data_IF_214438340633
#
_entry.id   IF_214438340633
#
_cell.length_a   1.000
_cell.length_b   1.000
_cell.length_c   1.000
_cell.angle_alpha   90.00
_cell.angle_beta   90.00
_cell.angle_gamma   90.00
#
_symmetry.space_group_name_H-M   'P 1'
#
loop_
_entity.id
_entity.type
_entity.pdbx_description
1 polymer ?
#
# COMPACT_ATOMS: atom_id res chain seq x y z
N UNK A 1 64.78 49.66 -15.29
CA UNK A 1 64.02 49.58 -14.03
C UNK A 1 62.80 48.77 -14.73
N UNK A 2 62.36 47.48 -13.89
CA UNK A 2 61.55 47.02 -14.41
C UNK A 2 60.23 46.84 -13.36
N UNK A 3 58.80 47.76 -14.36
CA UNK A 3 57.46 48.03 -13.23
C UNK A 3 57.21 45.87 -13.03
N UNK A 4 56.91 45.59 -11.67
CA UNK A 4 56.26 44.96 -11.45
C UNK A 4 54.78 44.97 -11.43
N UNK A 5 53.93 44.43 -12.28
CA UNK A 5 52.52 44.43 -12.09
C UNK A 5 51.68 43.13 -11.08
N UNK A 6 51.75 44.05 -9.99
CA UNK A 6 51.33 42.69 -8.89
C UNK A 6 49.77 42.11 -9.30
N UNK A 7 49.26 41.51 -10.20
CA UNK A 7 47.84 41.02 -10.11
C UNK A 7 47.96 39.98 -9.18
N UNK A 8 46.80 41.17 -8.23
CA UNK A 8 46.04 40.61 -7.21
C UNK A 8 44.94 39.70 -7.67
N UNK A 9 45.06 38.77 -7.17
CA UNK A 9 44.22 37.55 -7.84
C UNK A 9 42.50 38.18 -6.68
N UNK A 10 41.59 38.67 -7.29
CA UNK A 10 40.07 38.60 -6.75
C UNK A 10 39.66 36.56 -6.67
N UNK A 11 39.55 36.61 -5.43
CA UNK A 11 39.01 34.85 -5.17
C UNK A 11 37.55 34.97 -5.23
N UNK A 12 37.03 34.81 -6.54
CA UNK A 12 35.32 34.86 -6.62
C UNK A 12 35.21 33.47 -5.82
N UNK A 13 34.16 33.79 -4.89
CA UNK A 13 33.40 32.60 -4.12
C UNK A 13 31.83 32.21 -4.89
N UNK A 14 31.89 31.44 -5.53
CA UNK A 14 30.85 30.73 -6.59
C UNK A 14 30.24 30.66 -5.15
N UNK A 15 29.33 30.81 -4.43
CA UNK A 15 28.12 29.95 -3.79
C UNK A 15 27.16 29.52 -4.70
N UNK A 16 27.46 28.36 -5.12
CA UNK A 16 26.52 27.65 -5.88
C UNK A 16 25.55 27.48 -4.50
N UNK A 17 24.33 28.26 -4.83
CA UNK A 17 23.12 27.55 -4.13
C UNK A 17 22.75 26.44 -5.37
N UNK A 18 23.15 25.23 -4.67
CA UNK A 18 22.24 23.95 -5.02
C UNK A 18 20.88 24.09 -4.46
N UNK A 19 19.92 24.37 -5.79
CA UNK A 19 18.47 23.86 -5.24
C UNK A 19 18.25 22.74 -4.73
N UNK A 20 18.19 22.22 -3.27
CA UNK A 20 17.77 20.99 -3.07
C UNK A 20 16.79 20.54 -3.41
N UNK A 21 15.92 20.12 -4.74
CA UNK A 21 14.93 19.45 -4.79
C UNK A 21 14.89 18.47 -3.91
N UNK A 22 13.39 18.54 -3.11
CA UNK A 22 12.83 17.31 -2.20
C UNK A 22 12.96 16.03 -2.94
N UNK A 23 13.89 15.40 -2.16
CA UNK A 23 13.95 14.21 -2.40
C UNK A 23 13.67 12.82 -1.74
N UNK A 24 13.13 12.25 -1.58
CA UNK A 24 12.38 10.26 -0.91
C UNK A 24 14.13 10.43 -0.88
N UNK A 25 13.75 9.45 0.63
CA UNK A 25 14.83 8.52 0.90
C UNK A 25 14.37 7.70 1.63
N UNK A 26 14.70 6.55 1.58
CA UNK A 26 14.68 5.21 3.00
C UNK A 26 15.35 5.73 4.34
N UNK A 27 14.49 6.11 5.85
CA UNK A 27 14.69 6.29 6.72
C UNK A 27 14.77 5.92 7.54
N UNK A 28 14.29 4.20 7.64
CA UNK A 28 14.11 3.12 8.50
C UNK A 28 13.25 1.73 7.62
N UNK A 29 13.52 0.91 8.56
CA UNK A 29 12.55 -0.45 8.28
C UNK A 29 12.12 -0.77 9.27
N UNK A 30 10.50 -0.98 9.59
CA UNK A 30 9.94 -0.95 10.64
C UNK A 30 9.26 -2.89 10.70
N UNK A 31 9.74 -3.57 11.13
CA UNK A 31 10.12 -5.25 11.84
C UNK A 31 8.73 -4.96 12.83
N UNK A 32 7.60 -6.25 12.42
CA UNK A 32 6.96 -6.29 13.33
C UNK A 32 6.94 -7.86 13.23
N UNK A 33 7.06 -8.50 14.47
CA UNK A 33 7.60 -9.89 15.21
C UNK A 33 6.14 -10.14 15.71
N UNK A 34 5.83 -11.62 15.46
CA UNK A 34 4.45 -12.12 15.90
C UNK A 34 4.74 -12.66 17.38
N UNK A 35 5.73 -12.76 18.19
CA UNK A 35 6.23 -13.60 19.57
C UNK A 35 6.30 -15.18 18.86
N UNK A 36 6.06 -15.82 20.14
CA UNK A 36 6.18 -17.74 19.99
C UNK A 36 4.74 -17.72 20.81
N UNK A 37 3.62 -18.45 19.80
CA UNK A 37 2.20 -19.20 19.76
C UNK A 37 2.19 -19.68 21.26
N UNK A 38 1.67 -19.42 22.45
CA UNK A 38 1.50 -20.52 23.43
C UNK A 38 2.54 -19.90 24.67
N UNK A 39 3.06 -18.79 24.08
CA UNK A 39 3.87 -18.12 24.75
C UNK A 39 3.30 -17.37 25.54
N UNK A 40 2.76 -16.97 26.81
CA UNK A 40 1.98 -15.81 27.03
C UNK A 40 2.65 -14.32 27.81
N UNK A 41 4.30 -14.72 27.39
CA UNK A 41 5.16 -13.97 28.34
C UNK A 41 5.97 -13.34 26.95
N UNK A 42 5.27 -13.47 25.47
CA UNK A 42 5.81 -13.33 24.19
C UNK A 42 4.79 -12.69 23.98
N UNK A 43 5.38 -11.96 23.38
CA UNK A 43 4.12 -10.87 22.63
C UNK A 43 4.71 -10.11 21.09
N UNK A 44 4.13 -9.31 20.25
CA UNK A 44 4.31 -8.82 18.63
C UNK A 44 4.99 -7.80 19.80
N UNK A 45 5.98 -7.53 19.16
CA UNK A 45 7.29 -6.55 19.36
C UNK A 45 7.58 -5.62 17.86
N UNK A 46 7.77 -4.36 18.06
CA UNK A 46 8.30 -3.51 16.71
C UNK A 46 9.58 -3.15 16.64
N UNK A 47 10.36 -3.56 16.04
CA UNK A 47 11.87 -3.21 16.06
C UNK A 47 11.98 -1.73 14.45
N UNK A 48 12.68 -1.09 14.55
CA UNK A 48 13.54 -0.45 13.48
C UNK A 48 14.63 -1.02 13.15
N UNK A 49 15.05 -1.17 11.58
CA UNK A 49 16.45 -1.21 11.26
C UNK A 49 16.60 0.24 10.43
N UNK A 50 17.70 1.06 11.06
CA UNK A 50 18.76 1.90 9.81
C UNK A 50 19.58 1.34 8.72
N UNK A 51 19.04 1.88 7.56
CA UNK A 51 20.24 1.34 6.80
C UNK A 51 21.45 1.76 6.12
N UNK A 52 21.67 2.94 7.10
CA UNK A 52 22.84 3.57 7.30
C UNK A 52 23.59 2.92 8.25
N UNK A 53 23.28 2.80 9.77
CA UNK A 53 24.17 1.78 10.52
C UNK A 53 23.91 1.14 10.52
N UNK A 54 23.37 0.18 10.12
CA UNK A 54 23.06 -1.24 10.16
C UNK A 54 22.31 -2.14 11.17
N UNK A 55 21.76 -1.26 11.88
CA UNK A 55 21.48 -1.56 13.44
C UNK A 55 19.75 -1.99 13.56
N UNK A 56 19.36 -2.76 14.52
CA UNK A 56 18.32 -3.25 14.84
C UNK A 56 18.17 -3.06 15.72
N UNK A 57 16.89 -2.02 16.28
CA UNK A 57 16.31 -1.98 17.46
C UNK A 57 15.00 -2.03 17.62
N UNK A 58 14.84 -3.18 19.20
CA UNK A 58 13.50 -3.03 19.39
C UNK A 58 12.64 -1.70 20.34
N UNK A 59 11.66 -1.32 19.67
CA UNK A 59 11.35 0.06 20.44
C UNK A 59 10.26 -0.08 21.11
N UNK A 60 8.89 -0.89 20.61
CA UNK A 60 7.59 -0.66 21.32
C UNK A 60 7.15 -2.47 21.07
N UNK A 61 6.49 -2.65 21.75
CA UNK A 61 5.66 -3.72 22.30
C UNK A 61 3.66 -3.84 22.38
N UNK A 62 2.92 -4.92 21.77
CA UNK A 62 1.77 -5.01 21.86
C UNK A 62 1.23 -6.04 22.68
N UNK A 63 0.18 -6.18 23.74
CA UNK A 63 0.68 -7.14 24.62
C UNK A 63 -0.42 -7.98 24.07
N UNK A 64 -0.04 -8.73 23.33
CA UNK A 64 -1.03 -9.91 22.62
C UNK A 64 0.21 -10.69 21.37
N UNK A 65 -0.09 -11.71 21.23
CA UNK A 65 0.36 -12.19 20.12
C UNK A 65 -0.23 -12.62 18.83
N UNK A 66 0.53 -13.33 17.59
CA UNK A 66 0.68 -13.19 16.32
C UNK A 66 0.33 -11.41 15.66
N UNK A 67 1.18 -10.95 15.23
CA UNK A 67 1.29 -9.58 14.04
C UNK A 67 0.31 -10.50 13.12
N UNK A 68 -0.59 -9.97 12.54
CA UNK A 68 -0.70 -10.02 11.54
C UNK A 68 -0.84 -9.08 10.13
N UNK A 69 -0.38 -7.76 10.45
CA UNK A 69 0.30 -6.91 9.44
C UNK A 69 0.78 -5.63 9.89
N UNK A 70 1.34 -5.01 9.63
CA UNK A 70 2.42 -3.87 9.74
C UNK A 70 2.07 -2.66 7.99
N UNK A 71 1.99 -1.33 8.56
CA UNK A 71 2.09 -0.21 7.57
C UNK A 71 2.43 0.78 8.05
N UNK A 72 3.67 1.01 7.02
CA UNK A 72 3.92 2.74 7.36
C UNK A 72 3.50 4.14 6.70
N UNK A 73 2.89 4.94 7.39
CA UNK A 73 2.58 6.23 6.68
C UNK A 73 2.93 8.03 7.61
N UNK A 74 3.92 8.30 6.66
CA UNK A 74 4.81 9.13 7.25
C UNK A 74 5.23 8.82 8.68
N UNK A 75 4.55 9.48 9.80
CA UNK A 75 5.84 9.10 10.69
C UNK A 75 4.84 8.14 12.03
N UNK A 76 4.14 7.48 11.50
CA UNK A 76 3.63 6.56 11.61
C UNK A 76 3.57 4.73 11.23
N UNK A 77 3.51 3.99 12.26
CA UNK A 77 3.49 2.86 12.20
C UNK A 77 2.22 2.31 12.33
N UNK A 78 1.27 1.66 12.07
CA UNK A 78 0.01 0.69 11.81
C UNK A 78 0.14 -0.76 12.61
N UNK A 79 -0.49 -1.29 13.01
CA UNK A 79 0.43 -2.66 13.79
C UNK A 79 -0.96 -3.30 14.08
N UNK A 80 -1.77 -4.39 13.32
CA UNK A 80 -2.57 -5.40 13.95
C UNK A 80 -1.76 -6.75 14.46
N UNK A 81 -2.03 -6.95 15.79
CA UNK A 81 -2.25 -8.27 16.51
C UNK A 81 -3.58 -9.06 15.97
N UNK A 82 -3.53 -10.25 16.92
CA UNK A 82 -4.57 -11.19 17.00
C UNK A 82 -6.16 -10.41 17.38
N UNK A 83 -5.87 -9.40 18.48
CA UNK A 83 -7.31 -8.37 19.16
C UNK A 83 -6.47 -7.34 19.18
N UNK A 84 -5.72 -6.17 18.31
CA UNK A 84 -5.65 -5.15 18.63
C UNK A 84 -4.89 -4.58 17.75
N UNK A 85 -5.53 -3.12 17.13
CA UNK A 85 -5.33 -2.37 16.16
C UNK A 85 -4.15 -1.59 16.85
N UNK A 86 -2.90 -1.16 16.95
CA UNK A 86 -1.90 -0.15 17.12
C UNK A 86 -1.02 0.72 16.89
N UNK A 87 -0.77 1.89 17.01
CA UNK A 87 -0.47 2.85 15.99
C UNK A 87 1.02 3.25 17.20
N UNK A 88 2.04 3.64 16.32
CA UNK A 88 3.38 3.69 17.21
C UNK A 88 3.60 5.05 16.45
N UNK A 89 4.35 5.88 17.03
CA UNK A 89 4.98 7.00 15.70
C UNK A 89 6.51 6.70 15.90
N UNK A 90 7.39 6.63 14.91
CA UNK A 90 8.11 6.31 14.10
C UNK A 90 9.89 6.94 14.67
N UNK A 91 9.44 8.09 14.44
CA UNK A 91 10.01 9.16 15.12
C UNK A 91 10.90 9.45 16.78
N UNK A 92 9.74 8.99 17.66
CA UNK A 92 9.89 9.15 18.96
C UNK A 92 10.30 7.85 19.74
N UNK A 93 9.76 6.44 18.64
CA UNK A 93 9.22 5.41 19.52
C UNK A 93 8.38 4.91 20.23
N UNK A 94 6.96 6.03 20.24
CA UNK A 94 6.20 6.08 21.36
C UNK A 94 5.11 5.12 21.02
N UNK A 95 4.38 4.75 21.46
CA UNK A 95 3.02 3.83 21.47
C UNK A 95 1.84 5.58 21.55
N UNK A 96 1.44 5.68 20.51
CA UNK A 96 0.38 6.79 20.12
C UNK A 96 -1.04 6.59 20.39
N UNK A 97 -1.86 5.66 19.69
CA UNK A 97 -3.46 5.55 20.27
C UNK A 97 -3.10 3.41 20.22
N UNK A 98 -4.35 2.89 20.75
CA UNK A 98 -4.69 1.52 20.59
C UNK A 98 -6.06 1.21 20.69
N UNK A 99 -6.28 0.41 19.65
CA UNK A 99 -7.89 -0.35 20.28
C UNK A 99 -8.00 -2.04 20.02
N UNK A 100 -8.60 -1.79 20.23
CA UNK A 100 -9.46 -3.57 20.92
C UNK A 100 -10.46 -3.56 19.72
N UNK A 101 -9.70 -4.57 18.71
CA UNK A 101 -10.96 -5.41 17.63
C UNK A 101 -9.87 -6.89 17.43
N UNK A 102 -11.19 -7.54 16.67
CA UNK A 102 -10.89 -8.99 16.61
C UNK A 102 -10.82 -9.21 15.40
N UNK A 103 -10.26 -10.45 14.45
CA UNK A 103 -10.25 -11.65 13.56
C UNK A 103 -9.66 -10.32 12.38
N UNK A 104 -8.63 -9.37 13.19
CA UNK A 104 -8.00 -8.50 11.87
C UNK A 104 -6.61 -9.45 11.15
N UNK A 105 -6.81 -8.31 9.49
CA UNK A 105 -6.12 -9.26 8.64
C UNK A 105 -4.91 -8.25 8.51
N UNK A 106 -5.41 -7.49 6.92
CA UNK A 106 -4.84 -6.32 6.26
C UNK A 106 -5.04 -5.48 6.36
N UNK A 107 -4.07 -4.42 6.53
CA UNK A 107 -4.33 -3.00 6.91
C UNK A 107 -3.91 -2.51 5.49
N UNK A 108 -4.91 -0.91 5.02
CA UNK A 108 -4.73 0.26 4.10
C UNK A 108 -4.77 1.45 4.84
N UNK A 109 -3.94 2.81 4.17
CA UNK A 109 -4.20 3.53 4.68
C UNK A 109 -4.50 4.64 3.41
N UNK A 110 -5.21 5.53 3.51
CA UNK A 110 -5.82 6.40 2.68
C UNK A 110 -6.65 7.67 3.26
N UNK A 111 -6.00 9.39 3.39
CA UNK A 111 -6.73 10.38 3.11
C UNK A 111 -7.07 10.32 4.88
N UNK A 112 -6.31 9.84 5.58
CA UNK A 112 -6.42 9.62 7.41
C UNK A 112 -7.64 8.73 8.14
N UNK A 113 -7.80 7.64 7.25
CA UNK A 113 -8.79 6.61 7.05
C UNK A 113 -7.61 5.56 7.39
N UNK A 114 -8.12 4.56 7.86
CA UNK A 114 -7.27 3.17 8.02
C UNK A 114 -8.60 2.09 8.18
N UNK A 115 -8.17 1.57 7.07
CA UNK A 115 -9.24 0.70 6.60
C UNK A 115 -8.65 -1.05 6.81
N UNK A 116 -9.42 -2.11 7.89
CA UNK A 116 -8.51 -2.69 8.21
C UNK A 116 -9.68 -3.76 7.79
N UNK A 117 -9.43 -4.68 6.99
CA UNK A 117 -9.76 -6.19 6.66
C UNK A 117 -9.49 -7.45 7.36
N UNK A 118 -11.04 -8.53 8.14
CA UNK A 118 -10.70 -9.00 8.73
C UNK A 118 -11.05 -10.79 8.05
N UNK A 119 -10.56 -11.65 8.93
CA UNK A 119 -10.81 -13.19 8.32
C UNK A 119 -11.33 -13.93 9.31
N UNK A 120 -11.54 -14.73 8.80
CA UNK A 120 -11.68 -16.17 10.28
C UNK A 120 -10.22 -16.53 11.00
N UNK A 121 -10.28 -16.54 12.32
CA UNK A 121 -9.39 -17.07 13.27
C UNK A 121 -9.45 -18.43 13.72
N UNK A 122 -8.86 -18.89 14.25
CA UNK A 122 -8.61 -20.17 15.45
C UNK A 122 -10.04 -19.69 16.41
N UNK A 123 -10.70 -19.03 16.43
CA UNK A 123 -11.61 -18.81 17.22
C UNK A 123 -13.04 -18.56 16.18
N UNK A 124 -12.68 -18.72 14.58
CA UNK A 124 -13.77 -18.69 13.93
C UNK A 124 -13.85 -17.38 13.04
N UNK A 125 -15.08 -17.13 12.49
CA UNK A 125 -15.06 -16.27 11.77
C UNK A 125 -15.62 -14.57 12.82
N UNK A 126 -15.45 -13.65 12.21
CA UNK A 126 -15.96 -12.31 13.02
C UNK A 126 -17.39 -12.59 13.43
N UNK A 127 -17.37 -12.48 14.71
CA UNK A 127 -18.79 -12.67 14.96
C UNK A 127 -19.61 -11.54 14.89
N UNK A 128 -19.61 -10.37 14.41
CA UNK A 128 -20.32 -9.65 13.78
C UNK A 128 -20.53 -9.56 12.49
N UNK A 129 -19.72 -10.45 11.91
CA UNK A 129 -19.93 -10.85 10.34
C UNK A 129 -20.13 -9.37 9.61
N UNK A 130 -18.54 -8.83 10.11
CA UNK A 130 -18.22 -7.40 9.25
C UNK A 130 -16.73 -7.69 8.97
N UNK A 131 -16.11 -8.35 7.50
CA UNK A 131 -14.87 -8.44 7.37
C UNK A 131 -14.47 -6.84 6.62
N UNK A 132 -14.43 -6.11 6.84
CA UNK A 132 -14.01 -4.46 6.69
C UNK A 132 -14.57 -3.40 7.69
N UNK A 133 -13.64 -2.97 8.48
CA UNK A 133 -13.94 -1.82 9.39
C UNK A 133 -12.73 -1.03 8.80
N UNK A 134 -13.39 0.21 9.52
CA UNK A 134 -12.90 1.64 8.99
C UNK A 134 -13.15 2.51 10.17
N UNK A 135 -11.32 3.11 10.17
CA UNK A 135 -11.29 4.02 11.79
C UNK A 135 -10.35 5.17 11.70
N UNK A 136 -10.41 6.09 12.26
CA UNK A 136 -9.96 6.81 11.85
C UNK A 136 -8.03 6.82 12.53
N UNK A 137 -7.68 7.11 11.35
CA UNK A 137 -5.66 6.79 12.10
C UNK A 137 -5.53 7.94 12.58
N UNK A 138 -5.73 9.04 12.88
CA UNK A 138 -5.23 9.82 14.31
C UNK A 138 -5.61 9.59 15.59
N UNK A 139 -6.77 8.40 15.91
CA UNK A 139 -7.18 8.05 16.85
C UNK A 139 -7.50 6.70 17.00
N UNK A 140 -8.01 6.24 16.07
CA UNK A 140 -8.03 4.82 16.22
C UNK A 140 -9.41 4.47 16.86
N UNK A 141 -10.51 5.42 16.46
CA UNK A 141 -11.84 5.67 16.79
C UNK A 141 -12.23 4.85 15.45
N UNK A 142 -13.46 3.58 15.65
CA UNK A 142 -14.72 3.20 14.44
C UNK A 142 -14.87 4.25 13.87
N UNK A 143 -14.66 4.23 12.66
CA UNK A 143 -15.55 5.37 11.64
C UNK A 143 -16.81 4.53 10.94
N UNK A 144 -16.57 3.42 10.16
CA UNK A 144 -17.38 2.82 9.68
C UNK A 144 -16.96 1.13 9.53
N UNK A 145 -18.80 0.43 9.48
CA UNK A 145 -18.22 -0.88 9.75
C UNK A 145 -19.03 -1.46 8.47
N UNK A 146 -18.41 -1.95 7.38
CA UNK A 146 -19.28 -2.83 5.91
C UNK A 146 -19.88 -3.97 6.07
N UNK A 147 -21.38 -4.17 5.54
CA UNK A 147 -22.39 -4.95 6.10
C UNK A 147 -21.84 -5.80 4.62
N UNK A 148 -22.27 -7.28 4.86
CA UNK A 148 -22.32 -7.49 3.44
C UNK A 148 -21.23 -8.72 2.77
N UNK A 149 -20.07 -7.95 3.10
CA UNK A 149 -19.16 -8.99 2.51
C UNK A 149 -19.21 -10.21 2.66
N UNK A 150 -19.09 -11.42 2.46
CA UNK A 150 -19.73 -12.36 1.93
C UNK A 150 -18.67 -13.55 2.91
N UNK A 151 -17.60 -13.03 2.48
CA UNK A 151 -16.28 -13.87 3.38
C UNK A 151 -15.15 -13.42 3.67
N UNK A 152 -13.88 -13.93 3.91
CA UNK A 152 -12.40 -13.74 4.65
C UNK A 152 -11.96 -12.84 3.63
N UNK A 153 -11.89 -11.81 4.20
CA UNK A 153 -11.15 -10.39 3.35
C UNK A 153 -9.79 -10.12 3.14
N UNK A 154 -8.73 -9.71 2.25
CA UNK A 154 -7.94 -9.76 2.30
C UNK A 154 -7.27 -8.05 2.15
N UNK A 155 -6.24 -8.01 0.97
CA UNK A 155 -5.64 -6.67 0.48
C UNK A 155 -6.77 -5.68 0.08
N UNK A 156 -6.24 -4.60 0.33
CA UNK A 156 -7.56 -3.35 0.33
C UNK A 156 -6.79 -2.64 -0.73
N UNK A 157 -7.98 -1.85 -1.67
CA UNK A 157 -7.15 -0.83 -2.89
C UNK A 157 -8.57 0.55 -2.48
N UNK A 158 -7.81 1.92 -2.29
CA UNK A 158 -8.81 3.04 -2.16
C UNK A 158 -8.66 3.60 -3.28
N UNK A 159 -9.52 4.02 -4.35
CA UNK A 159 -9.30 4.93 -6.03
C UNK A 159 -10.33 5.48 -5.93
N UNK A 160 -9.93 6.53 -5.99
CA UNK A 160 -11.06 7.91 -6.32
C UNK A 160 -12.09 7.71 -5.07
N UNK A 161 -13.70 7.33 -5.30
CA UNK A 161 -14.46 7.67 -4.33
C UNK A 161 -15.13 5.83 -3.96
N UNK A 162 -14.18 4.90 -4.67
CA UNK A 162 -14.36 3.54 -4.33
C UNK A 162 -13.52 2.83 -3.48
N UNK A 163 -13.32 2.07 -2.80
CA UNK A 163 -12.83 0.78 -1.85
C UNK A 163 -13.13 -0.63 -2.64
N UNK A 164 -12.27 -1.42 -2.56
CA UNK A 164 -12.08 -2.39 -3.30
C UNK A 164 -11.43 -3.22 -1.95
N UNK A 165 -12.14 -4.43 -2.06
CA UNK A 165 -11.66 -5.18 -1.34
C UNK A 165 -11.40 -7.10 -1.61
N UNK A 166 -10.28 -7.42 -1.67
CA UNK A 166 -9.71 -8.66 -2.14
C UNK A 166 -11.13 -9.70 -0.80
N UNK A 167 -11.91 -10.76 -1.55
CA UNK A 167 -12.56 -11.79 -1.12
C UNK A 167 -11.75 -12.71 -1.73
N UNK A 168 -10.71 -13.63 -0.76
CA UNK A 168 -10.18 -14.92 -1.29
C UNK A 168 -11.09 -16.07 -0.57
N UNK A 169 -11.81 -15.68 0.02
CA UNK A 169 -12.82 -16.77 1.17
C UNK A 169 -12.03 -17.96 2.08
N UNK A 170 -12.94 -18.77 2.39
CA UNK A 170 -12.34 -19.60 3.07
C UNK A 170 -11.05 -20.74 2.29
N UNK A 171 -10.59 -21.61 3.61
CA UNK A 171 -9.86 -22.69 2.42
C UNK A 171 -10.18 -23.75 1.86
N UNK A 172 -11.80 -23.76 1.52
CA UNK A 172 -12.18 -24.00 0.46
C UNK A 172 -12.80 -23.07 -0.81
N UNK A 173 -12.26 -22.22 -0.79
CA UNK A 173 -12.89 -21.08 -1.70
C UNK A 173 -12.48 -21.67 -3.11
N UNK A 174 -13.54 -21.88 -4.12
CA UNK A 174 -12.93 -22.10 -5.77
C UNK A 174 -13.25 -20.97 -6.98
N UNK A 175 -12.99 -20.01 -5.47
CA UNK A 175 -13.29 -18.61 -7.02
C UNK A 175 -12.47 -17.15 -6.14
N UNK A 176 -12.01 -16.12 -7.17
CA UNK A 176 -11.51 -15.04 -6.92
C UNK A 176 -12.84 -14.09 -7.05
N UNK A 177 -12.78 -13.06 -5.67
CA UNK A 177 -14.04 -11.88 -5.95
C UNK A 177 -13.16 -10.73 -5.06
N UNK A 178 -14.05 -9.52 -6.01
CA UNK A 178 -13.32 -8.69 -5.24
C UNK A 178 -14.74 -7.35 -4.41
N UNK A 179 -15.28 -7.45 -3.01
CA UNK A 179 -16.22 -6.37 -2.49
C UNK A 179 -15.98 -5.09 -3.02
N UNK A 180 -16.73 -4.47 -3.76
CA UNK A 180 -16.63 -3.56 -4.35
C UNK A 180 -17.69 -2.58 -3.55
N UNK A 181 -16.90 -0.92 -2.99
CA UNK A 181 -17.86 -0.32 -1.86
C UNK A 181 -17.30 1.25 -2.55
N UNK A 182 -18.98 1.71 -1.83
CA UNK A 182 -19.27 3.46 -2.04
C UNK A 182 -18.24 3.92 -1.39
N UNK A 183 -17.92 5.24 -1.34
CA UNK A 183 -17.32 6.30 -0.29
C UNK A 183 -18.55 6.48 0.90
N UNK A 184 -19.63 5.94 1.40
CA UNK A 184 -20.41 6.05 2.38
C UNK A 184 -20.54 4.91 2.98
N UNK A 185 -19.42 4.05 2.27
CA UNK A 185 -19.01 2.64 3.14
C UNK A 185 -19.96 1.34 3.47
N UNK A 186 -20.82 1.63 1.81
CA UNK A 186 -22.05 0.89 1.89
C UNK A 186 -21.65 -0.23 0.29
N UNK A 187 -21.85 -1.62 0.38
CA UNK A 187 -21.34 -2.75 -0.83
C UNK A 187 -22.34 -2.26 -1.66
N UNK A 188 -21.55 -2.12 -3.17
CA UNK A 188 -21.82 -1.71 -4.00
C UNK A 188 -22.42 -3.04 -4.89
N UNK A 189 -21.22 -4.11 -4.62
CA UNK A 189 -21.42 -5.50 -5.37
C UNK A 189 -20.06 -6.23 -5.06
N UNK A 190 -20.24 -7.27 -5.07
CA UNK A 190 -19.16 -8.30 -5.39
C UNK A 190 -18.90 -8.86 -6.81
N UNK A 191 -17.98 -8.51 -7.09
CA UNK A 191 -17.74 -9.14 -8.60
C UNK A 191 -16.54 -10.47 -8.57
N UNK A 192 -17.26 -11.52 -9.23
CA UNK A 192 -16.95 -12.83 -9.44
C UNK A 192 -15.69 -12.84 -10.86
N UNK A 193 -14.43 -12.71 -10.32
CA UNK A 193 -13.27 -13.17 -11.60
C UNK A 193 -13.47 -14.77 -11.78
N UNK A 194 -13.85 -15.67 -10.96
CA UNK A 194 -14.28 -17.08 -11.79
C UNK A 194 -13.11 -17.86 -11.00
N UNK A 195 -12.59 -19.09 -11.23
CA UNK A 195 -11.97 -19.97 -10.92
C UNK A 195 -10.01 -19.79 -10.93
N UNK A 196 -10.02 -19.21 -12.23
CA UNK A 196 -8.44 -18.46 -12.38
C UNK A 196 -8.06 -17.54 -11.39
N UNK A 197 -9.00 -16.74 -10.94
CA UNK A 197 -8.80 -16.03 -9.92
C UNK A 197 -8.76 -16.16 -8.45
N UNK A 198 -8.63 -17.50 -7.74
CA UNK A 198 -8.58 -17.76 -6.89
C UNK A 198 -7.68 -17.47 -6.19
N UNK A 199 -8.24 -17.14 -4.96
CA UNK A 199 -6.97 -16.71 -3.85
C UNK A 199 -6.62 -14.86 -3.85
N UNK A 200 -7.04 -14.41 -4.73
CA UNK A 200 -6.95 -12.84 -4.39
C UNK A 200 -6.68 -12.46 -3.01
N UNK A 201 -5.42 -12.14 -2.95
CA UNK A 201 -4.83 -11.28 -1.77
C UNK A 201 -4.55 -10.03 -1.45
N UNK A 202 -3.13 -9.43 -2.18
CA UNK A 202 -2.66 -8.49 -2.19
C UNK A 202 -3.36 -7.68 -3.71
N UNK A 203 -3.10 -6.57 -3.06
CA UNK A 203 -3.87 -5.29 -4.49
C UNK A 203 -2.87 -4.09 -4.37
N UNK A 204 -2.69 -3.95 -5.82
CA UNK A 204 -1.68 -2.74 -6.45
C UNK A 204 -2.47 -2.16 -7.18
N UNK A 205 -2.72 -0.80 -7.65
CA UNK A 205 -3.02 0.19 -8.26
C UNK A 205 -1.75 0.88 -9.00
N UNK A 206 -2.23 1.22 -9.88
CA UNK A 206 -1.74 2.49 -10.95
C UNK A 206 -2.82 4.01 -10.89
N UNK A 207 -3.59 3.93 -10.58
CA UNK A 207 -4.97 4.91 -10.45
C UNK A 207 -6.14 4.77 -10.96
N UNK A 208 -5.94 4.06 -11.98
CA UNK A 208 -6.78 3.18 -13.28
C UNK A 208 -7.03 2.05 -13.16
N UNK A 209 -6.29 1.11 -12.61
CA UNK A 209 -6.47 0.14 -12.93
C UNK A 209 -5.97 -0.94 -11.50
N UNK A 210 -6.23 -1.84 -10.83
CA UNK A 210 -6.12 -2.65 -9.58
C UNK A 210 -5.30 -3.81 -10.20
N UNK A 211 -4.52 -4.50 -9.99
CA UNK A 211 -3.80 -5.73 -10.23
C UNK A 211 -3.61 -6.28 -8.90
N UNK A 212 -3.96 -7.84 -8.70
CA UNK A 212 -4.59 -8.22 -7.55
C UNK A 212 -4.04 -9.76 -7.52
N UNK A 213 -2.75 -9.67 -6.68
CA UNK A 213 -1.62 -10.97 -6.63
C UNK A 213 -2.55 -12.14 -6.59
N UNK A 214 -2.78 -13.44 -6.98
CA UNK A 214 -4.33 -14.17 -6.39
C UNK A 214 -2.93 -15.73 -5.80
N UNK A 215 -3.11 -15.89 -4.57
CA UNK A 215 -2.10 -17.06 -4.25
C UNK A 215 -2.86 -17.95 -4.80
N UNK A 216 -1.42 -19.35 -5.35
CA UNK A 216 -2.28 -19.96 -4.87
C UNK A 216 -2.49 -20.92 -3.85
N UNK A 217 -3.69 -21.60 -4.11
CA UNK A 217 -4.46 -22.72 -3.40
C UNK A 217 -3.56 -24.17 -2.59
N UNK A 218 -3.42 -24.20 -1.50
CA UNK A 218 -2.73 -24.85 -0.78
C UNK A 218 -2.88 -26.62 -2.02
N UNK A 219 -1.06 -26.82 -1.84
CA UNK A 219 -0.70 -28.18 -3.00
C UNK A 219 -0.86 -27.83 -4.91
N UNK A 220 -2.12 -26.60 -4.88
CA UNK A 220 -1.43 -25.88 -6.24
C UNK A 220 -0.21 -25.67 -7.21
N UNK A 221 -0.01 -25.81 -7.86
CA UNK A 221 0.88 -25.53 -8.87
C UNK A 221 0.97 -24.54 -10.18
N UNK A 222 -0.31 -23.67 -9.38
CA UNK A 222 -0.36 -22.26 -10.41
C UNK A 222 -0.77 -21.48 -9.41
N UNK A 223 -0.50 -19.95 -10.02
CA UNK A 223 -1.32 -19.03 -9.40
C UNK A 223 -1.79 -17.55 -10.11
N UNK A 224 -1.95 -16.60 -10.42
CA UNK A 224 -2.88 -15.32 -11.24
C UNK A 224 -2.24 -14.73 -10.71
N UNK A 225 -2.70 -13.76 -12.15
CA UNK A 225 -2.68 -11.94 -11.38
C UNK A 225 -3.85 -11.78 -12.24
N UNK A 226 -4.28 -11.06 -12.11
CA UNK A 226 -5.79 -10.53 -12.31
C UNK A 226 -5.88 -8.82 -12.39
N UNK A 227 -5.64 -8.09 -13.72
CA UNK A 227 -6.13 -6.76 -14.17
C UNK A 227 -7.44 -6.23 -13.98
N UNK A 228 -8.07 -5.43 -13.01
CA UNK A 228 -8.93 -5.30 -13.32
C UNK A 228 -8.89 -3.44 -13.48
N UNK A 229 -9.83 -3.10 -14.74
CA UNK A 229 -10.11 -1.59 -15.19
C UNK A 229 -11.00 -1.30 -14.22
N UNK A 230 -10.62 0.12 -13.69
CA UNK A 230 -12.07 1.02 -12.60
C UNK A 230 -13.02 0.74 -13.60
N UNK A 231 -12.99 2.06 -14.29
CA UNK A 231 -13.80 2.73 -15.03
C UNK A 231 -14.75 1.93 -15.82
N UNK A 232 -14.61 0.41 -16.16
CA UNK A 232 -15.13 -0.42 -17.58
C UNK A 232 -15.72 -1.06 -16.32
N UNK A 233 -15.16 -1.59 -15.25
CA UNK A 233 -15.47 -2.62 -15.00
C UNK A 233 -15.10 -4.07 -15.13
N UNK A 234 -14.45 -3.93 -16.26
CA UNK A 234 -13.53 -5.70 -17.00
C UNK A 234 -12.66 -5.82 -16.00
N UNK A 235 -12.63 -7.45 -16.45
CA UNK A 235 -11.31 -7.91 -15.97
C UNK A 235 -10.54 -8.66 -16.86
N UNK A 236 -9.04 -9.28 -16.54
CA UNK A 236 -8.21 -10.33 -17.32
C UNK A 236 -7.87 -10.96 -16.17
N UNK A 237 -7.32 -12.65 -16.34
CA UNK A 237 -6.56 -12.92 -14.65
C UNK A 237 -5.86 -13.71 -16.17
N UNK A 238 -4.52 -13.64 -15.93
CA UNK A 238 -3.67 -14.33 -16.63
C UNK A 238 -2.65 -15.11 -15.43
N UNK A 239 -2.79 -16.43 -15.81
CA UNK A 239 -2.76 -17.93 -15.04
C UNK A 239 -0.69 -17.31 -15.16
N UNK A 240 -0.06 -17.79 -14.06
CA UNK A 240 1.32 -18.08 -13.64
C UNK A 240 1.73 -19.45 -13.32
N UNK A 241 2.19 -20.28 -14.06
CA UNK A 241 2.81 -21.69 -14.34
C UNK A 241 3.95 -21.79 -12.89
N UNK A 242 3.77 -20.75 -12.06
CA UNK A 242 4.38 -21.93 -10.74
C UNK A 242 3.49 -21.32 -9.42
N UNK A 243 4.17 -21.36 -8.35
CA UNK A 243 3.45 -21.69 -6.95
C UNK A 243 3.62 -19.74 -6.57
N UNK A 244 2.14 -19.41 -6.24
CA UNK A 244 2.47 -17.73 -6.37
C UNK A 244 2.20 -17.77 -4.67
N UNK A 245 2.52 -16.75 -4.23
CA UNK A 245 2.88 -16.29 -3.22
C UNK A 245 1.74 -15.08 -2.70
N UNK A 246 2.49 -14.22 -1.63
CA UNK A 246 2.21 -13.10 -1.27
C UNK A 246 3.09 -12.09 -2.15
N UNK A 247 2.40 -10.70 -2.30
CA UNK A 247 2.77 -9.58 -3.51
C UNK A 247 4.16 -8.88 -2.17
N UNK A 248 5.49 -8.69 -3.17
CA UNK A 248 5.91 -7.78 -2.53
C UNK A 248 6.48 -6.63 -2.42
N UNK A 249 5.70 -5.95 -3.49
CA UNK A 249 5.39 -5.12 -3.66
C UNK A 249 5.41 -4.10 -5.36
N UNK A 250 5.24 -2.88 -5.88
CA UNK A 250 4.83 -2.67 -7.66
C UNK A 250 5.81 -1.71 -7.69
N UNK A 251 6.54 -1.69 -8.99
CA UNK A 251 7.09 -0.18 -9.25
C UNK A 251 7.07 -0.14 -10.89
N UNK A 252 6.67 0.86 -11.66
CA UNK A 252 6.51 1.17 -12.46
C UNK A 252 5.52 0.03 -12.91
N UNK A 253 6.11 -0.76 -14.22
CA UNK A 253 5.25 -1.94 -14.87
C UNK A 253 5.65 -3.05 -14.11
N UNK A 254 6.59 -3.51 -12.93
CA UNK A 254 6.61 -4.21 -12.97
C UNK A 254 6.24 -4.63 -11.28
N UNK A 255 5.22 -5.85 -11.34
CA UNK A 255 4.85 -6.66 -9.71
C UNK A 255 5.82 -7.47 -9.37
N UNK A 256 6.48 -7.64 -8.02
CA UNK A 256 7.10 -8.31 -7.74
C UNK A 256 5.83 -9.47 -6.44
N UNK A 257 6.17 -10.46 -6.54
CA UNK A 257 5.44 -11.45 -5.91
C UNK A 257 6.17 -12.33 -5.57
N UNK A 258 5.61 -13.63 -4.60
CA UNK A 258 5.84 -14.94 -4.32
C UNK A 258 6.14 -15.86 -5.70
N UNK A 259 7.46 -16.24 -5.85
CA UNK A 259 7.15 -17.02 -6.77
C UNK A 259 8.23 -18.55 -5.95
N UNK A 260 7.75 -19.74 -6.20
CA UNK A 260 8.05 -21.36 -6.15
C UNK A 260 8.69 -20.45 -4.70
N UNK A 261 8.35 -20.12 -3.36
CA UNK A 261 8.79 -20.15 -2.27
C UNK A 261 9.71 -19.36 -2.44
N UNK A 262 10.12 -18.37 -3.40
CA UNK A 262 11.20 -17.19 -3.34
C UNK A 262 10.60 -16.06 -3.55
N UNK A 263 11.10 -14.68 -4.13
CA UNK A 263 10.53 -13.91 -4.88
C UNK A 263 10.54 -13.17 -6.36
N UNK A 264 9.60 -13.52 -7.33
CA UNK A 264 10.08 -13.05 -8.58
C UNK A 264 9.51 -11.66 -9.20
N UNK A 265 9.79 -11.75 -10.39
CA UNK A 265 8.91 -10.34 -11.10
C UNK A 265 8.15 -10.71 -12.38
N UNK A 266 6.91 -10.23 -12.28
CA UNK A 266 5.98 -10.08 -13.30
C UNK A 266 6.00 -8.59 -14.18
N UNK A 267 5.41 -8.71 -15.17
CA UNK A 267 5.38 -7.32 -16.44
C UNK A 267 3.78 -7.24 -16.24
N UNK A 268 2.93 -6.44 -15.74
CA UNK A 268 1.63 -6.18 -16.07
C UNK A 268 1.11 -5.62 -16.98
N UNK A 269 2.39 -5.46 -18.16
CA UNK A 269 2.04 -4.92 -19.16
C UNK A 269 1.90 -5.98 -20.35
N UNK A 270 3.07 -6.58 -20.09
CA UNK A 270 2.89 -8.14 -21.25
C UNK A 270 2.46 -9.51 -20.94
N UNK A 271 1.84 -9.24 -19.52
CA UNK A 271 1.33 -10.38 -18.72
C UNK A 271 2.56 -12.01 -18.46
N UNK A 272 3.38 -11.45 -18.60
CA UNK A 272 4.62 -12.29 -18.39
C UNK A 272 5.40 -12.23 -17.07
N UNK A 273 5.99 -13.62 -16.65
CA UNK A 273 7.05 -13.61 -15.40
C UNK A 273 8.53 -13.05 -16.26
N UNK A 274 9.30 -11.98 -15.29
CA UNK A 274 10.53 -11.54 -16.06
C UNK A 274 11.35 -12.21 -15.55
N UNK A 275 11.56 -12.81 -14.23
CA UNK A 275 12.43 -13.39 -13.14
C UNK A 275 11.73 -14.42 -12.49
N UNK A 276 11.97 -15.34 -12.79
CA UNK A 276 11.37 -16.30 -11.73
C UNK A 276 11.96 -16.06 -10.39
N UNK A 277 13.26 -15.80 -10.15
CA UNK A 277 13.76 -15.87 -8.80
C UNK A 277 14.88 -14.69 -9.34
N UNK A 278 14.30 -13.51 -8.28
CA UNK A 278 15.54 -12.58 -7.55
C UNK A 278 15.88 -13.41 -5.93
N UNK A 279 14.50 -13.26 -5.60
CA UNK A 279 15.10 -13.87 -3.87
C UNK A 279 14.82 -15.28 -3.83
N UNK A 280 15.94 -16.30 -3.55
CA UNK A 280 15.44 -17.65 -3.26
C UNK A 280 14.50 -18.08 -2.37
N UNK A 281 14.29 -19.50 -3.05
CA UNK A 281 13.95 -20.05 -1.36
C UNK A 281 15.08 -20.29 -0.92
N UNK A 282 14.77 -19.68 0.21
CA UNK A 282 15.16 -19.99 1.84
C UNK A 282 15.54 -21.50 2.10
N UNK A 283 14.72 -22.47 1.63
CA UNK A 283 14.80 -23.88 2.24
C UNK A 283 13.46 -24.08 2.68
N UNK A 284 12.83 -23.86 1.87
CA UNK A 284 11.10 -24.53 2.24
C UNK A 284 11.21 -25.94 2.64
N UNK A 285 11.92 -26.58 1.62
CA UNK A 285 11.95 -28.05 2.29
C UNK A 285 12.19 -28.57 3.45
N UNK A 286 13.28 -27.95 4.15
CA UNK A 286 13.53 -27.58 5.84
C UNK A 286 12.76 -26.82 6.54
N UNK A 287 11.71 -27.19 5.84
CA UNK A 287 10.85 -25.88 6.77
C UNK A 287 11.18 -24.14 7.03
N UNK A 288 12.05 -23.74 6.61
CA UNK A 288 12.50 -22.55 6.32
C UNK A 288 11.46 -21.26 5.31
N UNK A 289 11.30 -20.66 5.81
CA UNK A 289 10.17 -19.94 4.87
C UNK A 289 10.71 -18.29 4.94
N UNK A 290 10.60 -17.52 3.97
CA UNK A 290 9.94 -16.30 3.61
C UNK A 290 8.67 -15.81 4.28
N UNK A 291 8.99 -15.16 5.57
CA UNK A 291 7.34 -14.72 6.32
C UNK A 291 7.22 -13.46 5.86
N UNK A 292 7.50 -12.35 5.33
CA UNK A 292 7.35 -11.29 4.90
C UNK A 292 8.76 -11.18 4.23
N UNK A 293 7.76 -9.98 2.96
CA UNK A 293 8.34 -8.94 2.33
C UNK A 293 8.75 -7.59 1.91
N UNK A 294 9.33 -6.68 1.98
CA UNK A 294 8.90 -5.15 1.68
C UNK A 294 10.12 -4.54 0.42
N UNK A 295 9.86 -4.36 -0.60
CA UNK A 295 10.73 -3.76 -1.74
C UNK A 295 11.05 -2.03 -1.89
N UNK A 296 11.76 -1.55 -1.93
CA UNK A 296 12.70 -0.61 -1.52
C UNK A 296 12.81 0.05 -2.90
N UNK A 297 11.92 1.02 -3.76
CA UNK A 297 11.85 1.11 -5.33
C UNK A 297 12.76 2.14 -5.04
N UNK A 298 12.99 2.71 -4.28
CA UNK A 298 14.21 4.31 -4.53
C UNK A 298 15.87 3.54 -4.33
N UNK A 299 16.20 2.55 -3.68
CA UNK A 299 17.52 1.75 -3.65
C UNK A 299 17.27 0.41 -4.57
N UNK A 300 16.44 -0.30 -4.50
CA UNK A 300 15.74 -1.23 -5.72
C UNK A 300 16.67 -2.76 -4.92
N UNK A 301 16.16 -2.72 -3.58
CA UNK A 301 16.76 -3.74 -2.57
C UNK A 301 15.08 -4.18 -2.10
N UNK A 302 15.44 -5.54 -1.96
CA UNK A 302 14.36 -6.67 -1.22
C UNK A 302 14.63 -6.38 0.49
N UNK A 303 13.85 -6.34 1.20
CA UNK A 303 13.90 -6.19 2.95
C UNK A 303 12.89 -7.77 3.36
N UNK A 304 13.85 -9.14 3.40
CA UNK A 304 12.96 -9.98 3.25
C UNK A 304 12.89 -10.60 5.20
N UNK A 305 12.24 -10.96 5.63
CA UNK A 305 12.32 -11.81 6.82
C UNK A 305 12.16 -13.37 6.40
N UNK A 306 13.12 -13.89 7.22
CA UNK A 306 13.35 -15.61 6.97
C UNK A 306 13.00 -16.20 8.28
N UNK A 307 12.52 -17.37 8.70
CA UNK A 307 12.04 -17.98 9.80
C UNK A 307 11.75 -19.49 9.59
N UNK A 308 11.83 -20.47 10.78
CA UNK A 308 11.08 -21.27 10.48
C UNK A 308 10.38 -21.46 11.90
N UNK A 309 9.45 -20.74 12.06
CA UNK A 309 8.44 -20.65 13.60
C UNK A 309 9.22 -21.55 14.77
N UNK A 310 10.24 -21.61 15.39
CA UNK A 310 10.39 -22.43 16.16
C UNK A 310 11.78 -21.76 16.86
N UNK A 311 12.76 -21.37 15.73
CA UNK A 311 14.06 -21.91 16.47
C UNK A 311 15.17 -20.44 16.14
N UNK A 312 14.87 -20.43 14.58
CA UNK A 312 15.62 -19.25 13.84
C UNK A 312 14.77 -18.04 13.67
N UNK A 313 15.28 -17.00 13.19
CA UNK A 313 14.45 -15.44 12.56
C UNK A 313 16.00 -14.67 11.69
N UNK A 314 15.92 -14.21 11.03
CA UNK A 314 16.64 -13.74 10.33
C UNK A 314 16.04 -12.54 9.45
N UNK A 315 16.99 -11.44 9.43
CA UNK A 315 16.66 -10.76 8.01
C UNK A 315 17.96 -10.50 6.88
N UNK A 316 17.54 -10.60 5.61
CA UNK A 316 18.55 -10.98 4.95
C UNK A 316 17.96 -9.78 3.39
N UNK A 317 18.70 -8.95 2.94
CA UNK A 317 18.84 -7.84 2.07
C UNK A 317 19.13 -8.24 0.99
N UNK A 318 18.45 -8.20 -0.51
CA UNK A 318 18.63 -8.69 -2.02
C UNK A 318 18.46 -7.51 -3.10
N UNK A 319 19.59 -7.42 -3.77
CA UNK A 319 19.34 -6.65 -4.70
C UNK A 319 18.55 -6.87 -6.03
N UNK A 320 18.12 -6.29 -6.97
CA UNK A 320 17.34 -6.60 -8.60
C UNK A 320 17.95 -7.55 -8.99
N UNK A 321 19.69 -8.11 -8.84
CA UNK A 321 19.98 -9.23 -9.63
C UNK A 321 19.81 -10.35 -8.87
N UNK A 322 19.53 -10.28 -7.88
CA UNK A 322 19.15 -11.75 -6.75
C UNK A 322 20.28 -11.58 -6.03
N UNK A 323 21.20 -10.45 -6.11
CA UNK A 323 22.54 -10.89 -4.49
C UNK A 323 22.33 -10.47 -3.67
N UNK A 324 22.47 -11.50 -2.58
CA UNK A 324 22.21 -10.86 -1.41
C UNK A 324 23.36 -9.51 -0.95
N UNK A 325 23.29 -8.59 -0.23
CA UNK A 325 23.84 -7.21 -0.13
C UNK A 325 23.95 -7.16 1.31
N UNK A 326 22.73 -7.48 1.85
CA UNK A 326 23.17 -7.80 3.40
C UNK A 326 22.58 -8.46 4.44
N UNK A 327 22.44 -8.16 5.68
CA UNK A 327 22.09 -9.03 6.99
C UNK A 327 21.00 -7.91 7.86
N UNK A 328 20.11 -8.63 8.55
CA UNK A 328 19.37 -7.27 9.35
C UNK A 328 19.14 -8.43 10.47
N UNK A 329 19.20 -8.10 11.70
CA UNK A 329 18.36 -8.62 13.06
C UNK A 329 16.89 -8.96 12.80
N UNK A 330 16.08 -9.73 12.91
CA UNK A 330 14.52 -9.82 12.70
C UNK A 330 14.38 -10.91 13.64
N UNK A 331 13.37 -11.30 14.97
CA UNK A 331 12.99 -11.99 15.39
C UNK A 331 12.25 -13.53 14.69
N UNK A 332 12.23 -14.85 15.46
CA UNK A 332 11.58 -15.69 14.97
C UNK A 332 10.35 -15.76 14.00
N UNK A 333 9.07 -14.89 14.71
CA UNK A 333 8.23 -14.85 14.32
C UNK A 333 7.48 -13.84 13.46
N UNK A 334 8.90 -12.76 12.78
CA UNK A 334 9.02 -12.05 11.54
C UNK A 334 7.72 -11.54 10.78
N UNK A 335 6.77 -11.86 10.92
CA UNK A 335 5.87 -11.41 10.22
C UNK A 335 5.37 -10.74 9.37
N UNK A 336 5.73 -9.23 9.53
CA UNK A 336 5.11 -8.13 8.83
C UNK A 336 6.34 -7.12 8.32
N UNK A 337 6.70 -6.77 8.05
CA UNK A 337 7.70 -5.43 7.91
C UNK A 337 7.15 -4.55 6.17
N UNK A 338 7.34 -3.31 6.53
CA UNK A 338 7.44 -1.89 5.86
C UNK A 338 8.52 -0.91 5.72
N UNK A 339 8.49 -0.08 4.97
CA UNK A 339 9.31 1.23 4.57
C UNK A 339 8.98 1.83 4.98
N UNK A 340 9.88 2.98 5.62
CA UNK A 340 9.89 4.39 5.63
C UNK A 340 10.38 4.47 4.91
N UNK A 341 9.62 5.83 4.30
CA UNK A 341 10.42 6.51 2.98
C UNK A 341 9.96 8.50 3.75
N UNK A 342 11.12 8.66 3.68
CA UNK A 342 10.82 10.44 3.85
C UNK A 342 11.14 11.41 3.00
N UNK A 343 10.91 12.75 2.68
CA UNK A 343 10.95 13.71 1.99
C UNK A 343 12.25 14.31 2.54
N UNK A 344 13.24 15.01 2.30
CA UNK A 344 14.19 15.91 2.62
C UNK A 344 13.10 17.34 2.61
N UNK A 345 12.36 17.76 3.06
CA UNK A 345 11.67 19.19 3.16
C UNK A 345 11.64 19.89 4.80
N UNK A 346 11.72 20.89 4.89
CA UNK A 346 12.03 22.01 5.43
C UNK A 346 10.73 22.47 6.21
N UNK A 347 9.86 22.33 5.60
CA UNK A 347 8.51 22.73 5.40
C UNK A 347 7.31 21.75 5.47
N UNK A 348 6.64 21.14 7.11
CA UNK A 348 5.73 20.76 7.36
C UNK A 348 4.38 20.94 7.35
N UNK A 349 3.60 20.66 6.36
CA UNK A 349 2.02 21.36 6.33
C UNK A 349 1.22 20.39 7.00
N UNK A 350 0.70 21.07 7.95
CA UNK A 350 -0.11 20.27 8.93
C UNK A 350 -1.42 19.62 7.74
N UNK A 351 -1.58 18.15 7.95
CA UNK A 351 -2.69 17.97 7.43
C UNK A 351 -3.99 17.88 7.86
N UNK A 352 -4.44 18.87 7.59
CA UNK A 352 -5.96 19.62 7.88
C UNK A 352 -6.95 18.51 6.53
N UNK A 353 -8.24 17.74 7.14
CA UNK A 353 -8.95 16.79 6.61
C UNK A 353 -9.28 18.02 5.43
N UNK A 354 -9.04 18.03 3.97
CA UNK A 354 -9.73 19.17 3.26
C UNK A 354 -10.65 18.08 2.70
N UNK A 355 -12.04 18.40 2.08
CA UNK A 355 -13.19 17.86 1.42
C UNK A 355 -13.45 18.74 0.28
N UNK A 356 -13.21 17.93 -0.16
CA UNK A 356 -13.37 18.49 -2.20
C UNK A 356 -15.05 17.93 -2.35
N UNK A 357 -15.96 19.46 -2.37
CA UNK A 357 -17.02 19.37 -2.31
C UNK A 357 -17.18 19.82 -4.05
N UNK A 358 -18.00 18.14 -4.69
CA UNK A 358 -18.26 18.03 -6.29
C UNK A 358 -19.72 17.94 -6.89
N UNK A 359 -20.28 19.07 -7.69
CA UNK A 359 -21.82 18.59 -7.35
C UNK A 359 -22.33 19.88 -8.94
N UNK A 360 -23.47 18.98 -10.12
CA UNK A 360 -24.21 17.94 -9.22
C UNK A 360 -23.10 16.69 -10.36
N UNK A 361 -23.61 15.65 -9.24
CA UNK A 361 -23.10 14.32 -9.78
C UNK A 361 -23.64 12.94 -9.61
N UNK A 362 -24.52 12.91 -11.03
CA UNK A 362 -24.34 13.15 -11.97
C UNK A 362 -24.69 14.31 -12.41
N UNK A 363 -24.18 14.70 -13.52
CA UNK A 363 -24.20 15.91 -14.07
C UNK A 363 -24.75 15.53 -16.02
N UNK A 364 -25.27 16.93 -16.46
CA UNK A 364 -25.55 17.26 -17.88
C UNK A 364 -24.85 17.86 -18.41
N UNK A 365 -23.72 18.22 -17.98
CA UNK A 365 -21.96 19.03 -18.38
C UNK A 365 -21.59 20.20 -17.78
N UNK A 366 -22.23 20.49 -16.75
CA UNK A 366 -22.07 21.45 -15.70
C UNK A 366 -21.41 20.65 -14.48
N UNK A 367 -20.24 21.16 -14.11
CA UNK A 367 -19.84 20.58 -12.59
C UNK A 367 -19.19 21.93 -11.98
N UNK A 368 -19.63 21.85 -10.61
CA UNK A 368 -19.14 22.83 -9.90
C UNK A 368 -17.90 22.28 -8.40
N UNK A 369 -16.85 22.57 -8.41
CA UNK A 369 -16.06 22.34 -7.41
C UNK A 369 -15.76 23.61 -6.86
N UNK A 370 -16.49 22.99 -5.43
CA UNK A 370 -16.02 23.79 -3.94
C UNK A 370 -14.54 23.39 -3.14
N UNK A 371 -13.53 24.48 -2.68
CA UNK A 371 -12.64 23.36 -2.38
C UNK A 371 -11.32 25.02 -1.80
N UNK A 372 -10.99 24.90 -1.18
CA UNK A 372 -9.86 26.24 -0.72
C UNK A 372 -8.99 25.98 -1.74
N UNK A 373 -7.95 26.83 -2.57
CA UNK A 373 -6.49 26.28 -3.29
C UNK A 373 -6.65 25.82 -4.53
N UNK A 374 -7.78 25.33 -4.93
CA UNK A 374 -7.45 25.06 -6.46
C UNK A 374 -6.64 24.98 -7.18
N UNK A 375 -5.48 24.69 -7.72
CA UNK A 375 -4.21 24.88 -8.83
C UNK A 375 -4.55 23.90 -9.84
N UNK A 376 -4.93 22.84 -10.02
CA UNK A 376 -4.97 22.44 -11.19
C UNK A 376 -6.29 21.22 -11.41
N UNK A 377 -7.05 21.41 -12.35
CA UNK A 377 -8.67 20.34 -12.45
C UNK A 377 -7.65 20.08 -13.57
N UNK A 378 -8.07 18.46 -13.90
CA UNK A 378 -7.91 17.83 -14.82
C UNK A 378 -8.97 16.45 -14.99
N UNK A 379 -9.61 16.76 -15.93
CA UNK A 379 -10.88 15.31 -16.64
C UNK A 379 -9.72 14.77 -17.64
N UNK A 380 -10.22 12.80 -17.45
CA UNK A 380 -10.21 12.46 -18.35
C UNK A 380 -11.28 11.29 -18.88
N UNK A 381 -11.17 10.86 -19.69
CA UNK A 381 -12.12 9.64 -20.34
C UNK A 381 -11.99 7.94 -19.61
N UNK A 382 -12.90 7.53 -19.57
CA UNK A 382 -12.90 5.95 -19.20
C UNK A 382 -11.85 5.18 -20.04
N UNK A 383 -11.31 5.78 -21.20
CA UNK A 383 -9.86 5.30 -21.46
C UNK A 383 -8.32 5.95 -21.12
N UNK A 384 -8.28 7.02 -20.07
CA UNK A 384 -7.48 7.53 -19.45
C UNK A 384 -6.79 8.93 -20.14
N UNK A 385 -7.51 9.25 -21.52
CA UNK A 385 -7.66 10.22 -22.04
C UNK A 385 -7.95 11.38 -21.20
N UNK A 386 -6.72 12.22 -21.12
CA UNK A 386 -7.56 13.65 -21.06
C UNK A 386 -7.88 14.55 -21.68
N UNK A 387 -9.15 15.08 -21.98
CA UNK A 387 -10.96 15.22 -21.95
C UNK A 387 -10.33 17.12 -21.89
N UNK A 388 -10.22 17.40 -20.35
CA UNK A 388 -9.41 18.75 -20.03
C UNK A 388 -8.36 18.76 -18.95
N UNK A 389 -8.02 19.79 -19.07
CA UNK A 389 -6.87 19.94 -18.43
C UNK A 389 -6.83 21.58 -18.28
N UNK A 390 -7.46 22.26 -16.82
CA UNK A 390 -7.03 23.74 -16.35
C UNK A 390 -6.85 23.56 -15.76
N UNK A 391 -5.30 25.20 -15.77
CA UNK A 391 -4.81 25.65 -14.30
C UNK A 391 -5.30 26.67 -13.63
N UNK A 392 -5.22 26.94 -12.32
CA UNK A 392 -5.61 28.08 -11.34
C UNK A 392 -4.73 28.47 -10.57
N UNK A 393 -5.24 30.18 -10.60
CA UNK A 393 -4.21 30.49 -9.58
C UNK A 393 -5.14 30.36 -8.32
N UNK A 394 -4.94 29.53 -7.61
CA UNK A 394 -5.51 28.99 -6.18
C UNK A 394 -6.74 29.63 -6.22
N UNK A 395 -8.48 29.18 -6.59
CA UNK A 395 -9.52 29.31 -6.93
C UNK A 395 -9.95 28.83 -6.00
N UNK A 396 -11.42 29.08 -4.91
CA UNK A 396 -12.23 28.56 -4.57
C UNK A 396 -13.59 27.96 -4.94
N UNK A 397 -13.72 28.16 -5.87
CA UNK A 397 -15.43 27.78 -6.72
C UNK A 397 -14.89 27.64 -8.03
N UNK A 398 -14.96 26.17 -8.97
CA UNK A 398 -14.33 26.42 -10.40
C UNK A 398 -15.81 25.92 -11.30
N UNK A 399 -16.08 25.81 -12.06
CA UNK A 399 -17.08 25.01 -13.19
C UNK A 399 -16.16 24.87 -14.31
N UNK A 400 -16.55 23.08 -14.21
CA UNK A 400 -15.79 22.42 -14.97
C UNK A 400 -17.36 22.23 -16.58
N UNK A 401 -17.46 22.87 -17.53
CA UNK A 401 -18.10 22.56 -18.66
C UNK A 401 -17.52 21.35 -19.45
N UNK A 402 -18.06 20.14 -19.20
CA UNK A 402 -18.44 18.86 -20.35
C UNK A 402 -19.49 18.62 -21.05
N UNK A 403 -20.29 19.96 -21.44
CA UNK A 403 -20.93 19.77 -22.76
C UNK A 403 -20.50 19.22 -23.80
N UNK A 404 -19.30 20.13 -24.37
CA UNK A 404 -19.09 19.41 -25.27
C UNK A 404 -18.28 18.36 -25.73
N UNK A 405 -18.28 17.25 -24.72
CA UNK A 405 -17.74 15.54 -24.56
C UNK A 405 -19.16 14.81 -24.40
N UNK A 406 -19.13 13.92 -25.16
CA UNK A 406 -20.43 12.83 -25.12
C UNK A 406 -20.73 12.24 -23.49
N UNK A 407 -21.96 11.80 -23.85
CA UNK A 407 -22.48 10.99 -22.20
C UNK A 407 -21.47 9.60 -21.77
N UNK A 408 -21.30 9.79 -20.43
CA UNK A 408 -20.46 9.00 -19.98
C UNK A 408 -19.98 8.83 -18.96
N UNK A 409 -18.74 8.04 -18.22
CA UNK A 409 -18.20 8.26 -17.19
C UNK A 409 -16.99 8.90 -17.40
N UNK A 410 -16.78 9.94 -16.45
CA UNK A 410 -15.17 10.26 -16.78
C UNK A 410 -14.19 10.39 -15.10
N UNK A 411 -13.05 10.96 -15.24
CA UNK A 411 -12.47 10.70 -13.58
C UNK A 411 -11.83 12.29 -13.80
N UNK A 412 -12.22 13.21 -12.64
CA UNK A 412 -11.97 14.48 -12.54
C UNK A 412 -10.44 14.45 -11.35
N UNK A 413 -9.42 14.78 -11.70
CA UNK A 413 -8.82 14.88 -10.71
C UNK A 413 -8.21 16.63 -10.19
N UNK A 414 -8.28 16.70 -8.88
CA UNK A 414 -8.07 18.07 -8.53
C UNK A 414 -6.62 18.39 -7.70
N UNK A 415 -6.02 18.93 -7.99
CA UNK A 415 -4.75 19.45 -6.77
C UNK A 415 -4.98 20.64 -6.08
N UNK A 416 -4.82 20.35 -5.24
CA UNK A 416 -4.74 21.49 -4.62
C UNK A 416 -3.42 22.47 -3.98
N UNK A 417 -3.32 23.50 -3.39
CA UNK A 417 -1.62 24.11 -3.57
C UNK A 417 -0.86 23.40 -2.98
N UNK A 418 -1.48 22.93 -1.51
CA UNK A 418 -0.45 22.10 -0.76
C UNK A 418 -0.75 20.33 -0.85
N UNK A 419 -0.05 20.64 -2.56
CA UNK A 419 0.50 19.04 -3.29
C UNK A 419 -1.18 18.21 -2.77
N UNK A 420 -2.29 18.37 -1.73
CA UNK A 420 -3.15 17.50 -2.08
C UNK A 420 -3.98 17.30 -2.86
N UNK A 421 -4.42 15.92 -3.36
CA UNK A 421 -4.87 14.86 -4.63
C UNK A 421 -5.98 14.73 -4.20
N UNK A 422 -7.05 15.07 -5.19
CA UNK A 422 -8.63 14.84 -4.68
C UNK A 422 -9.21 13.73 -6.41
N UNK A 423 -9.39 12.74 -6.07
CA UNK A 423 -10.18 11.79 -7.64
C UNK A 423 -11.46 11.67 -6.96
N UNK A 424 -12.22 12.48 -8.39
CA UNK A 424 -13.80 11.75 -8.22
C UNK A 424 -14.53 11.12 -9.41
N UNK A 425 -15.16 10.00 -9.50
CA UNK A 425 -15.82 9.55 -10.46
C UNK A 425 -17.10 10.65 -10.99
N UNK A 426 -17.02 11.07 -12.68
CA UNK A 426 -18.06 11.68 -12.80
C UNK A 426 -19.15 10.94 -13.67
N UNK A 427 -20.45 11.08 -13.21
CA UNK A 427 -21.42 10.60 -14.51
C UNK A 427 -22.04 11.69 -15.53
N UNK A 428 -22.18 11.93 -16.51
CA UNK A 428 -22.34 12.62 -17.23
C UNK A 428 -23.34 12.09 -18.57
N UNK A 429 -24.79 12.35 -18.32
CA UNK A 429 -25.77 11.92 -18.90
C UNK A 429 -25.55 13.16 -20.62
#
# INVERSE_FOLDING_TARGET
MKKNYKISAGLILILQVQLLSAQMFVNQIIIGNGGIYGNPSDHVTIATYDPESQITVTFGDVIRESIQDLIVYENFAYVTAEDSIVKFNIDTYEKAAAVYESNLHKLFYKSGLLYVSRRADINGAPADGIYLKVFNAEDLSLVASVEGISADAAGIMVECDTIYVAIYGEWTATEGKFAVIDNNFNLVREMNFGTDAVGIYDLYSDGSKIYSVNKSPYMAQTGSVTTYEIFTASYSTSIINHIVGKGAGISNNTLYLGLDYGIGSYDITTNQVIQQTIVPDPGSGNYIYIADAAFDEINNLFYVTITDYFSMGEGKIYNLSGNQTGIFEAGISAEAIDIDYRMNSFIREENNYVQVHLYPNPTIGFIHIQNEDITEVKVSDVSGKVVLKKNFDNQNNITIDLSGFPAGVYIININLRNNNYFCERIIKH
#
